data_IF_931201497242
#
_entry.id   IF_931201497242
#
_cell.length_a   1.000
_cell.length_b   1.000
_cell.length_c   1.000
_cell.angle_alpha   90.00
_cell.angle_beta   90.00
_cell.angle_gamma   90.00
#
_symmetry.space_group_name_H-M   'P 1'
#
loop_
_entity.id
_entity.type
_entity.pdbx_description
1 polymer ?
#
# COMPACT_ATOMS: atom_id res chain seq x y z
N UNK A 1 14.53 0.81 -2.50
CA UNK A 1 14.01 0.33 -3.96
C UNK A 1 14.46 1.20 -5.44
N UNK A 2 14.18 2.45 -5.85
CA UNK A 2 14.71 3.29 -6.71
C UNK A 2 16.30 3.24 -6.97
N UNK A 3 16.56 3.33 -5.72
CA UNK A 3 18.01 3.31 -5.79
C UNK A 3 18.52 2.17 -6.70
N UNK A 4 18.28 1.02 -6.33
CA UNK A 4 19.10 -0.36 -6.96
C UNK A 4 18.32 -0.20 -8.21
N UNK A 5 17.48 0.65 -9.01
CA UNK A 5 16.75 0.58 -9.97
C UNK A 5 17.38 1.27 -10.91
N UNK A 6 17.96 2.32 -9.99
CA UNK A 6 18.92 3.58 -11.10
C UNK A 6 20.56 2.97 -11.54
N UNK A 7 20.82 2.20 -10.45
CA UNK A 7 21.91 1.30 -11.02
C UNK A 7 21.97 0.28 -12.04
N UNK A 8 20.95 -0.05 -12.26
CA UNK A 8 20.56 -1.20 -13.53
C UNK A 8 21.19 -2.06 -12.77
N UNK A 9 21.08 -2.77 -11.54
CA UNK A 9 21.26 -3.76 -10.79
C UNK A 9 20.28 -4.85 -10.97
N UNK A 10 20.53 -5.97 -11.99
CA UNK A 10 20.04 -7.64 -12.50
C UNK A 10 20.47 -8.81 -11.45
N UNK A 11 19.80 -9.36 -10.95
CA UNK A 11 19.65 -10.62 -10.08
C UNK A 11 19.60 -11.69 -10.46
N UNK A 12 20.29 -12.65 -11.33
CA UNK A 12 19.76 -13.83 -12.22
C UNK A 12 19.17 -14.63 -11.71
N UNK A 13 17.99 -14.66 -10.72
CA UNK A 13 17.51 -15.59 -9.86
C UNK A 13 16.07 -14.79 -9.15
N UNK A 14 16.68 -13.47 -9.25
CA UNK A 14 15.46 -12.74 -8.89
C UNK A 14 13.71 -12.80 -9.60
N UNK A 15 12.83 -13.20 -8.95
CA UNK A 15 11.56 -13.43 -10.21
C UNK A 15 10.46 -12.39 -9.55
N UNK A 16 10.75 -11.98 -8.12
CA UNK A 16 9.54 -11.06 -7.60
C UNK A 16 10.18 -9.62 -6.70
N UNK A 17 10.32 -8.43 -6.55
CA UNK A 17 10.69 -7.56 -5.60
C UNK A 17 9.10 -7.20 -4.97
N UNK A 18 8.99 -7.43 -3.93
CA UNK A 18 7.41 -6.45 -3.22
C UNK A 18 8.53 -5.50 -2.28
N UNK A 19 8.11 -3.93 -2.68
CA UNK A 19 8.43 -2.70 -2.22
C UNK A 19 7.00 -2.51 -1.42
N UNK A 20 7.28 -1.46 0.12
CA UNK A 20 6.51 -0.70 0.41
C UNK A 20 6.97 -0.07 1.54
N UNK A 21 6.18 0.78 2.68
CA UNK A 21 6.44 1.69 3.50
C UNK A 21 6.73 2.84 3.41
N UNK A 22 7.63 3.08 1.93
CA UNK A 22 7.62 4.82 1.58
C UNK A 22 7.16 4.60 0.29
N UNK A 23 7.06 5.79 -0.48
CA UNK A 23 6.13 6.22 -1.42
C UNK A 23 7.42 6.08 -2.69
N UNK A 24 7.50 5.04 -3.60
CA UNK A 24 8.10 5.01 -4.57
C UNK A 24 7.39 6.45 -6.04
N UNK A 25 8.62 6.76 -5.98
CA UNK A 25 8.21 7.96 -6.94
C UNK A 25 8.52 7.55 -8.59
N UNK A 26 9.00 7.09 -8.49
CA UNK A 26 9.52 6.82 -10.09
C UNK A 26 9.91 5.25 -10.52
N UNK A 27 9.24 4.70 -11.31
CA UNK A 27 9.42 3.61 -12.23
C UNK A 27 9.29 3.32 -13.81
N UNK A 28 10.54 3.90 -14.26
CA UNK A 28 10.78 3.93 -15.54
C UNK A 28 11.62 3.35 -16.39
N UNK A 29 12.27 2.32 -15.32
CA UNK A 29 13.25 1.06 -16.36
C UNK A 29 13.20 0.35 -15.74
N UNK A 30 12.09 -1.25 -17.05
CA UNK A 30 12.15 -2.21 -17.12
C UNK A 30 13.16 -3.28 -15.91
N UNK A 31 12.19 -3.98 -14.82
CA UNK A 31 13.10 -5.05 -14.64
C UNK A 31 12.96 -6.15 -15.00
N UNK A 32 14.06 -7.48 -14.74
CA UNK A 32 13.72 -8.79 -15.22
C UNK A 32 12.87 -9.90 -14.10
N UNK A 33 12.36 -8.97 -13.04
CA UNK A 33 11.38 -9.73 -12.19
C UNK A 33 10.69 -8.57 -11.89
N UNK A 34 8.93 -8.72 -11.61
CA UNK A 34 8.43 -8.33 -11.11
C UNK A 34 8.31 -7.47 -9.76
N UNK A 35 7.81 -5.99 -9.75
CA UNK A 35 7.83 -5.06 -9.09
C UNK A 35 6.41 -5.09 -8.33
N UNK A 36 6.13 -5.28 -7.55
CA UNK A 36 4.90 -4.92 -6.63
C UNK A 36 5.09 -3.81 -5.20
N UNK A 37 4.43 -2.94 -5.22
CA UNK A 37 4.11 -2.28 -4.59
C UNK A 37 3.19 -2.02 -3.66
N UNK A 38 3.41 -2.24 -2.67
CA UNK A 38 2.41 -2.79 -1.40
C UNK A 38 2.35 -1.34 -0.49
N UNK A 39 1.36 -1.45 0.43
CA UNK A 39 0.95 -0.36 1.39
C UNK A 39 0.10 -0.94 2.56
N UNK A 40 0.43 -0.61 3.75
CA UNK A 40 -0.81 -1.13 4.79
C UNK A 40 -0.10 -0.47 5.91
N UNK A 41 -0.35 -0.23 7.00
CA UNK A 41 0.17 0.80 8.49
C UNK A 41 0.15 -0.90 9.11
N UNK A 42 1.21 -0.55 10.11
CA UNK A 42 1.03 -1.69 10.95
C UNK A 42 -0.39 -1.95 12.00
N UNK A 43 -0.92 -1.17 12.27
CA UNK A 43 -2.35 -1.47 12.69
C UNK A 43 -3.06 -2.16 11.78
N UNK A 44 -2.86 -2.28 10.41
CA UNK A 44 -3.92 -3.28 9.42
C UNK A 44 -2.99 -4.58 9.21
N UNK A 45 -2.18 -4.95 9.94
CA UNK A 45 -1.03 -6.03 9.68
C UNK A 45 -0.35 -6.31 8.56
N UNK A 46 0.67 -5.21 8.00
CA UNK A 46 1.71 -5.43 7.08
C UNK A 46 1.18 -5.02 6.01
N UNK A 47 0.72 -5.49 5.19
CA UNK A 47 0.06 -4.86 3.58
C UNK A 47 -1.75 -4.84 3.75
N UNK A 48 -2.31 -3.92 3.30
CA UNK A 48 -3.56 -3.26 3.20
C UNK A 48 -4.05 -3.76 1.92
N UNK A 49 -2.99 -3.06 0.78
CA UNK A 49 -3.14 -3.31 -0.90
C UNK A 49 -2.36 -3.93 -1.14
N UNK A 50 -2.10 -4.21 -2.16
CA UNK A 50 -0.68 -5.07 -3.46
C UNK A 50 -1.35 -4.87 -4.44
N UNK A 51 0.04 -4.54 -5.78
CA UNK A 51 -0.19 -3.75 -7.13
C UNK A 51 0.77 -4.00 -7.56
N UNK A 52 1.06 -4.42 -8.77
CA UNK A 52 2.19 -4.97 -9.53
C UNK A 52 2.56 -3.56 -10.47
N UNK A 53 3.82 -3.07 -10.58
CA UNK A 53 4.15 -1.76 -11.13
C UNK A 53 4.34 -1.88 -12.73
N UNK A 54 4.07 -1.01 -13.44
CA UNK A 54 4.61 -1.18 -15.36
C UNK A 54 5.33 0.09 -15.52
N UNK A 55 6.17 -0.40 -16.19
CA UNK A 55 6.65 0.91 -16.55
C UNK A 55 6.05 1.73 -16.81
N UNK A 56 6.25 3.24 -16.70
CA UNK A 56 5.43 4.42 -17.76
C UNK A 56 4.32 4.40 -17.22
N UNK A 57 3.81 3.80 -16.36
CA UNK A 57 2.26 3.54 -15.89
C UNK A 57 2.04 4.58 -14.72
N UNK A 58 0.77 4.93 -14.30
CA UNK A 58 0.78 5.88 -13.17
C UNK A 58 0.84 5.05 -11.57
N UNK A 59 1.72 5.41 -10.89
CA UNK A 59 2.12 4.74 -9.58
C UNK A 59 1.07 4.49 -8.48
N UNK A 60 0.81 3.50 -8.28
CA UNK A 60 -0.57 3.24 -7.66
C UNK A 60 0.21 1.74 -6.28
N UNK A 61 -0.66 2.08 -5.20
CA UNK A 61 -0.85 1.37 -4.23
C UNK A 61 -1.26 0.05 -4.52
N UNK A 62 -2.45 -0.34 -5.73
CA UNK A 62 -2.60 -1.71 -5.75
C UNK A 62 -4.38 -1.36 -4.86
N UNK A 63 -4.76 -2.61 -5.06
CA UNK A 63 -6.19 -2.75 -4.71
C UNK A 63 -5.83 -3.57 -3.41
N UNK A 64 -7.03 -3.51 -2.41
CA UNK A 64 -7.38 -4.62 -1.43
C UNK A 64 -6.52 -5.74 -1.43
N UNK A 65 -5.97 -6.53 -0.39
CA UNK A 65 -5.42 -8.12 -0.53
C UNK A 65 -6.80 -8.84 0.33
N UNK A 66 -7.24 -10.55 -0.02
CA UNK A 66 -7.69 -11.12 0.44
C UNK A 66 -8.23 -10.59 2.31
N UNK A 67 -9.42 -10.34 2.71
CA UNK A 67 -10.01 -10.11 3.53
C UNK A 67 -10.03 -8.58 4.38
N UNK A 68 -9.58 -7.89 3.65
CA UNK A 68 -8.97 -6.10 3.76
C UNK A 68 -10.19 -5.55 2.23
N UNK A 69 -10.95 -4.43 3.15
CA UNK A 69 -11.35 -3.07 2.49
C UNK A 69 -11.16 -1.93 2.55
N UNK A 70 -10.79 -1.27 1.84
CA UNK A 70 -10.57 -0.25 1.64
C UNK A 70 -11.95 1.16 1.39
N UNK A 71 -11.94 2.48 1.84
CA UNK A 71 -12.86 3.12 1.45
C UNK A 71 -12.07 3.92 1.84
N UNK A 72 -12.72 5.62 0.50
CA UNK A 72 -12.19 6.34 1.07
C UNK A 72 -13.37 7.60 1.00
N UNK A 73 -12.65 8.23 2.31
CA UNK A 73 -14.22 9.25 2.74
C UNK A 73 -13.70 10.18 3.09
N UNK A 74 -15.12 11.25 2.86
CA UNK A 74 -14.90 12.43 3.31
C UNK A 74 -14.82 13.40 4.62
N UNK A 75 -14.98 14.24 5.00
CA UNK A 75 -14.84 14.80 6.54
C UNK A 75 -16.67 13.88 7.44
N UNK A 76 -17.78 14.24 6.85
CA UNK A 76 -18.52 13.62 7.28
C UNK A 76 -18.56 12.28 7.40
N UNK A 77 -17.54 11.34 7.56
CA UNK A 77 -17.53 10.17 6.64
C UNK A 77 -17.97 9.27 5.57
N UNK A 78 -18.59 9.83 4.57
CA UNK A 78 -19.15 8.91 3.62
C UNK A 78 -18.61 8.73 2.54
N UNK A 79 -18.68 7.56 2.22
CA UNK A 79 -17.57 6.86 1.05
C UNK A 79 -17.93 8.47 -0.47
N UNK A 80 -16.69 8.65 -0.32
CA UNK A 80 -16.54 10.01 -1.95
C UNK A 80 -16.94 8.68 -3.10
N UNK A 81 -17.18 9.87 -4.49
CA UNK A 81 -17.18 9.10 -5.69
C UNK A 81 -15.75 8.81 -5.82
N UNK A 82 -15.77 7.51 -7.20
CA UNK A 82 -14.77 7.03 -7.66
C UNK A 82 -13.80 8.00 -8.53
N UNK A 83 -12.56 8.55 -8.09
CA UNK A 83 -11.55 9.61 -8.87
C UNK A 83 -11.59 10.83 -7.75
N UNK A 84 -11.97 10.56 -6.69
CA UNK A 84 -12.35 12.05 -6.07
C UNK A 84 -11.47 11.46 -5.19
N UNK A 85 -10.52 12.86 -4.32
CA UNK A 85 -9.90 12.61 -3.12
C UNK A 85 -10.54 12.01 -2.01
N UNK A 86 -10.31 11.31 -0.91
CA UNK A 86 -10.62 11.11 0.54
C UNK A 86 -9.77 10.50 1.28
N UNK A 87 -9.61 10.45 2.69
CA UNK A 87 -8.82 10.00 3.72
C UNK A 87 -8.90 8.73 3.12
N UNK A 88 -8.12 7.84 3.81
CA UNK A 88 -7.99 6.13 3.28
C UNK A 88 -8.41 5.41 4.65
N UNK A 89 -9.39 4.27 4.55
CA UNK A 89 -9.76 3.86 5.74
C UNK A 89 -9.64 2.64 5.31
N UNK A 90 -8.85 1.46 6.30
CA UNK A 90 -8.38 0.19 6.35
C UNK A 90 -9.80 -0.60 7.21
N UNK A 91 -10.66 -1.65 6.59
CA UNK A 91 -11.47 -2.71 7.32
C UNK A 91 -10.98 -3.98 6.98
N UNK A 92 -11.37 -4.95 7.76
CA UNK A 92 -11.72 -6.08 7.30
C UNK A 92 -10.66 -6.91 8.43
N UNK A 93 -10.22 -8.75 8.35
CA UNK A 93 -9.64 -9.14 9.21
C UNK A 93 -8.12 -8.49 9.74
N UNK A 94 -7.66 -7.82 8.63
CA UNK A 94 -6.36 -7.56 9.28
C UNK A 94 -5.97 -6.39 9.79
N UNK A 95 -7.16 -6.04 10.35
CA UNK A 95 -7.08 -4.84 11.64
C UNK A 95 -6.71 -5.07 13.08
N UNK A 96 -5.93 -4.75 13.27
CA UNK A 96 -5.51 -4.91 14.70
C UNK A 96 -6.38 -4.82 15.56
N UNK A 97 -6.51 -5.07 17.57
CA UNK A 97 -7.16 -4.63 18.06
C UNK A 97 -6.93 -3.58 18.87
N UNK A 98 -6.24 -2.66 18.09
CA UNK A 98 -5.51 -1.42 19.09
C UNK A 98 -4.23 -1.31 19.75
N UNK A 99 -4.01 0.07 20.52
CA UNK A 99 -2.85 -0.05 21.01
C UNK A 99 -3.07 -0.43 22.06
N UNK A 100 -1.62 -1.05 22.29
CA UNK A 100 -1.51 -1.75 24.38
C UNK A 100 -2.01 -0.98 25.27
N UNK A 101 -2.37 -0.96 25.60
CA UNK A 101 -2.71 0.20 27.03
C UNK A 101 -3.08 1.58 26.79
N UNK A 102 -3.68 1.79 25.62
CA UNK A 102 -4.07 3.47 24.99
C UNK A 102 -5.12 3.13 24.77
N UNK A 103 -6.97 2.83 25.53
CA UNK A 103 -8.18 2.83 25.08
C UNK A 103 -8.66 3.82 24.44
N UNK A 104 -8.61 5.23 24.85
CA UNK A 104 -8.91 6.26 24.35
C UNK A 104 -8.53 6.60 22.85
N UNK A 105 -6.85 6.62 22.55
CA UNK A 105 -6.68 6.25 21.34
C UNK A 105 -6.68 4.78 20.31
N UNK A 106 -7.16 4.09 20.78
CA UNK A 106 -7.65 2.95 20.06
C UNK A 106 -9.00 3.27 19.68
N UNK A 107 -10.33 3.79 20.74
CA UNK A 107 -11.36 4.45 20.18
C UNK A 107 -11.37 5.24 19.36
N UNK A 108 -10.39 6.47 18.89
CA UNK A 108 -10.11 7.40 18.24
C UNK A 108 -9.68 6.58 16.72
N UNK A 109 -8.73 5.93 16.51
CA UNK A 109 -8.17 5.10 15.37
C UNK A 109 -8.80 3.52 14.47
N UNK A 110 -9.92 3.49 15.94
CA UNK A 110 -10.49 1.64 15.17
C UNK A 110 -11.92 1.94 15.48
#
# INVERSE_FOLDING_TARGET
AEYAFSQGLQHPTLRTLLIGGDRLRSFTQAQSFAVINNYGPTEATVVATSGRMDVGQPLHIGAPIANATVYLLDEQQRPVPIGVAGELYVGGKGVARGYLNRPELSAERF
#
